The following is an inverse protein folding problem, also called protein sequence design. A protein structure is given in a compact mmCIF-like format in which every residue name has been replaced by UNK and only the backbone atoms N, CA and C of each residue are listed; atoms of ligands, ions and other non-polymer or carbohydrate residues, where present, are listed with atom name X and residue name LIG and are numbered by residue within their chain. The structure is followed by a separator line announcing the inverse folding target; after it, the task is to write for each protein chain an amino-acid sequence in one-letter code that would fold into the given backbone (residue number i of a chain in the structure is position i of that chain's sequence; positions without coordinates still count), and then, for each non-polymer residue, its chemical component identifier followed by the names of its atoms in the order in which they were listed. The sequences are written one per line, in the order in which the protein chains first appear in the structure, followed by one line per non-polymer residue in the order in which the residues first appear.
data_IF_969156661845
#
_entry.id   IF_969156661845
#
_cell.length_a   1.000
_cell.length_b   1.000
_cell.length_c   1.000
_cell.angle_alpha   90.00
_cell.angle_beta   90.00
_cell.angle_gamma   90.00
#
_symmetry.space_group_name_H-M   'P 1'
#
loop_
_entity.id
_entity.type
_entity.pdbx_description
1 polymer ?
#
# COMPACT_ATOMS: atom_id res chain seq x y z
N UNK A 1 -7.88 -10.01 -10.46
CA UNK A 1 -8.27 -9.12 -10.08
C UNK A 1 -9.58 -9.34 -9.64
N UNK A 2 -9.76 -8.77 -8.38
CA UNK A 2 -10.84 -8.44 -7.45
C UNK A 2 -11.00 -7.00 -6.90
N UNK A 3 -12.49 -6.64 -7.85
CA UNK A 3 -13.14 -5.21 -7.22
C UNK A 3 -13.84 -4.84 -6.02
N UNK A 4 -13.79 -4.68 -5.18
CA UNK A 4 -14.43 -4.15 -4.12
C UNK A 4 -14.99 -2.86 -4.15
N UNK A 5 -16.64 -2.99 -3.81
CA UNK A 5 -17.09 -1.40 -3.37
C UNK A 5 -17.91 -1.45 -2.06
N UNK A 6 -17.49 -0.65 -1.24
CA UNK A 6 -18.15 -0.37 0.16
C UNK A 6 -18.66 1.28 0.44
N UNK A 7 -19.66 0.98 1.40
CA UNK A 7 -20.08 2.19 1.97
C UNK A 7 -19.59 2.39 3.44
N UNK A 8 -19.58 1.52 4.20
CA UNK A 8 -19.20 2.01 5.69
C UNK A 8 -17.65 1.52 6.08
N UNK A 9 -17.67 -0.04 6.38
CA UNK A 9 -16.72 -0.43 6.76
C UNK A 9 -16.34 -2.00 5.91
N UNK A 10 -14.73 -2.19 4.69
CA UNK A 10 -14.63 -3.22 4.59
C UNK A 10 -13.14 -4.07 5.09
N UNK A 11 -13.23 -5.34 4.66
CA UNK A 11 -11.83 -6.26 4.74
C UNK A 11 -11.72 -7.15 3.77
N UNK A 12 -10.84 -7.11 3.11
CA UNK A 12 -10.47 -7.66 2.18
C UNK A 12 -8.57 -8.89 2.45
N UNK A 13 -8.69 -9.49 2.00
CA UNK A 13 -7.68 -10.43 2.00
C UNK A 13 -7.38 -11.09 0.82
N UNK A 14 -6.44 -11.61 0.23
CA UNK A 14 -6.03 -12.49 -0.79
C UNK A 14 -4.62 -12.74 -0.63
N UNK A 15 -4.63 -14.25 -0.70
CA UNK A 15 -3.26 -15.21 -0.37
C UNK A 15 -3.04 -15.49 -2.17
N UNK A 16 -2.09 -15.29 -2.91
CA UNK A 16 -1.71 -16.05 -4.06
C UNK A 16 -0.12 -16.46 -4.38
N UNK A 17 -0.43 -17.32 -5.32
CA UNK A 17 0.89 -17.92 -5.91
C UNK A 17 1.95 -17.43 -7.26
N UNK A 18 0.99 -16.75 -7.94
CA UNK A 18 1.38 -16.08 -9.41
C UNK A 18 0.90 -14.50 -9.01
N UNK A 19 -0.31 -14.68 -9.96
CA UNK A 19 -0.61 -13.11 -9.66
C UNK A 19 -2.01 -12.59 -9.57
N UNK A 20 -1.84 -11.47 -8.85
CA UNK A 20 -2.92 -11.07 -8.01
C UNK A 20 -3.44 -9.82 -8.56
N UNK A 21 -4.33 -8.92 -8.37
CA UNK A 21 -4.72 -7.89 -8.47
C UNK A 21 -6.14 -7.58 -7.59
N UNK A 22 -6.01 -6.42 -6.27
CA UNK A 22 -7.26 -5.70 -6.20
C UNK A 22 -7.33 -4.62 -5.79
N UNK A 23 -8.82 -4.17 -5.93
CA UNK A 23 -8.96 -2.85 -5.76
C UNK A 23 -10.13 -2.50 -5.02
N UNK A 24 -9.76 -1.79 -4.16
CA UNK A 24 -10.82 -1.77 -2.83
C UNK A 24 -11.54 -0.32 -3.41
N UNK A 25 -12.75 0.46 -2.97
CA UNK A 25 -13.28 2.16 -3.14
C UNK A 25 -14.05 2.10 -1.77
N UNK A 26 -14.45 2.63 -1.04
CA UNK A 26 -14.82 2.22 0.29
C UNK A 26 -14.72 3.87 0.93
N UNK A 27 -16.09 4.43 1.17
CA UNK A 27 -16.48 5.77 1.94
C UNK A 27 -16.03 6.08 3.01
N UNK A 28 -15.84 5.40 3.82
CA UNK A 28 -15.36 5.72 5.07
C UNK A 28 -13.95 4.72 5.28
N UNK A 29 -14.40 3.07 6.11
CA UNK A 29 -13.10 2.66 6.75
C UNK A 29 -12.93 1.40 5.72
N UNK A 30 -11.89 0.89 5.18
CA UNK A 30 -11.08 -0.47 4.73
C UNK A 30 -9.67 -0.91 5.34
N UNK A 31 -9.74 -1.93 4.81
CA UNK A 31 -8.13 -2.58 5.40
C UNK A 31 -8.11 -3.56 4.28
N UNK A 32 -7.38 -3.56 3.14
CA UNK A 32 -6.60 -4.32 2.65
C UNK A 32 -5.47 -5.47 2.64
N UNK A 33 -5.24 -6.05 2.69
CA UNK A 33 -4.19 -7.44 3.14
C UNK A 33 -4.09 -8.40 2.10
N UNK A 34 -2.83 -8.24 1.45
CA UNK A 34 -2.06 -9.30 0.34
C UNK A 34 -1.20 -10.13 0.56
N UNK A 35 -1.20 -11.11 0.40
CA UNK A 35 0.15 -12.12 0.86
C UNK A 35 0.29 -12.98 -0.74
N UNK A 36 1.73 -12.40 -1.63
CA UNK A 36 1.81 -12.68 -3.00
C UNK A 36 2.92 -13.58 -3.09
N UNK A 37 3.48 -14.73 -3.59
CA UNK A 37 5.09 -15.13 -4.26
C UNK A 37 5.65 -14.47 -5.17
N UNK A 38 4.69 -14.21 -6.21
CA UNK A 38 5.47 -13.40 -7.12
C UNK A 38 4.68 -12.19 -7.75
N UNK A 39 3.41 -11.85 -7.93
CA UNK A 39 3.33 -10.73 -8.19
C UNK A 39 2.06 -10.47 -7.68
N UNK A 40 2.30 -8.77 -7.05
CA UNK A 40 1.06 -8.45 -6.46
C UNK A 40 0.53 -6.88 -6.84
N UNK A 41 -0.89 -6.43 -7.31
CA UNK A 41 -0.83 -4.85 -7.52
C UNK A 41 -2.34 -5.10 -6.43
N UNK A 42 -1.74 -3.91 -5.45
CA UNK A 42 -2.94 -3.60 -4.55
C UNK A 42 -3.23 -1.79 -4.66
N UNK A 43 -4.37 -1.44 -4.54
CA UNK A 43 -4.58 -0.42 -4.25
C UNK A 43 -6.12 -0.14 -3.98
N UNK A 44 -6.41 1.05 -3.14
CA UNK A 44 -7.13 1.26 -2.01
C UNK A 44 -7.24 2.64 -1.82
N UNK A 45 -8.85 3.06 -2.09
CA UNK A 45 -9.13 4.51 -2.23
C UNK A 45 -10.58 4.87 -1.26
N UNK A 46 -10.09 5.59 0.12
CA UNK A 46 -11.25 5.99 0.65
C UNK A 46 -11.12 7.44 1.07
N UNK A 47 -12.03 7.84 1.78
CA UNK A 47 -12.41 9.08 2.36
C UNK A 47 -11.82 9.52 3.81
N UNK A 48 -11.81 8.03 4.99
CA UNK A 48 -11.76 8.44 5.89
C UNK A 48 -10.31 7.40 6.39
N UNK A 49 -10.41 6.35 6.35
CA UNK A 49 -9.74 5.58 7.24
C UNK A 49 -9.18 4.97 6.27
N UNK A 50 -7.80 4.30 5.73
CA UNK A 50 -7.32 3.08 5.23
C UNK A 50 -6.33 2.25 5.65
N UNK A 51 -5.87 1.34 5.59
CA UNK A 51 -4.52 0.47 5.95
C UNK A 51 -4.58 -0.61 5.05
N UNK A 52 -3.41 -0.43 4.24
CA UNK A 52 -3.45 -1.15 3.52
C UNK A 52 -1.96 -1.87 3.56
N UNK A 53 -1.78 -3.54 3.77
CA UNK A 53 -0.69 -4.20 4.22
C UNK A 53 -0.26 -5.34 2.96
N UNK A 54 1.02 -5.40 2.68
CA UNK A 54 1.65 -6.40 1.57
C UNK A 54 2.47 -7.04 2.11
N UNK A 55 2.97 -8.52 1.71
CA UNK A 55 3.84 -9.05 1.95
C UNK A 55 4.10 -9.58 0.69
N UNK A 56 5.07 -9.61 0.10
CA UNK A 56 5.66 -9.75 -1.29
C UNK A 56 6.83 -10.72 -1.59
N UNK A 57 7.33 -12.04 -1.90
CA UNK A 57 8.03 -12.37 -2.53
C UNK A 57 9.15 -11.59 -3.53
N UNK A 58 8.25 -11.47 -4.45
CA UNK A 58 9.14 -11.14 -6.40
C UNK A 58 8.71 -9.64 -6.38
N UNK A 59 8.15 -9.27 -6.60
CA UNK A 59 7.06 -8.11 -7.25
C UNK A 59 5.98 -7.37 -6.31
N UNK A 60 5.74 -6.61 -6.21
CA UNK A 60 4.59 -5.65 -5.58
C UNK A 60 4.33 -4.19 -5.82
N UNK A 61 3.31 -4.10 -5.89
CA UNK A 61 2.94 -2.56 -6.21
C UNK A 61 1.43 -2.00 -5.31
N UNK A 62 1.87 -1.61 -4.38
CA UNK A 62 0.44 -0.79 -3.54
C UNK A 62 0.53 0.71 -3.61
N UNK A 63 -0.74 1.17 -3.90
CA UNK A 63 -1.60 2.49 -3.54
C UNK A 63 -2.23 2.64 -3.04
N UNK A 64 -2.26 3.94 -2.34
CA UNK A 64 -3.39 4.67 -1.41
C UNK A 64 -3.76 5.84 -2.12
N UNK A 65 -5.06 6.26 -1.88
CA UNK A 65 -5.65 7.94 -1.71
C UNK A 65 -6.37 7.33 -0.60
N UNK A 66 -5.81 8.63 -0.13
CA UNK A 66 -7.18 8.99 1.06
C UNK A 66 -7.31 10.45 1.25
N UNK A 67 -8.14 11.20 2.08
CA UNK A 67 -8.63 12.12 2.33
C UNK A 67 -7.88 12.05 4.19
N UNK A 68 -8.63 11.67 4.75
CA UNK A 68 -8.59 11.78 6.58
C UNK A 68 -6.79 10.88 6.80
N UNK A 69 -7.11 9.61 7.12
CA UNK A 69 -6.30 8.90 7.67
C UNK A 69 -5.33 7.45 6.73
N UNK A 70 -4.43 7.77 6.37
CA UNK A 70 -3.70 6.42 5.79
C UNK A 70 -2.44 5.45 5.98
N UNK A 71 -2.70 4.32 6.23
CA UNK A 71 -1.56 3.43 6.79
C UNK A 71 -1.15 2.37 5.49
N UNK A 72 0.12 3.04 4.75
CA UNK A 72 0.57 1.68 3.80
C UNK A 72 1.72 1.14 4.39
N UNK A 73 1.72 -0.28 4.42
CA UNK A 73 2.97 -1.21 4.89
C UNK A 73 3.34 -2.18 3.59
N UNK A 74 4.55 -2.26 3.46
CA UNK A 74 5.09 -3.51 2.13
C UNK A 74 6.34 -4.23 2.77
N UNK A 75 6.14 -5.46 2.78
CA UNK A 75 7.66 -5.88 2.93
C UNK A 75 7.47 -6.81 1.51
N UNK A 76 8.72 -6.72 0.77
CA UNK A 76 9.34 -7.15 -0.43
C UNK A 76 10.72 -8.21 -0.37
N UNK A 77 10.88 -9.25 -0.97
CA UNK A 77 12.18 -9.84 -0.99
C UNK A 77 12.48 -8.94 -2.52
N UNK A 78 12.36 -9.08 -3.57
CA UNK A 78 12.85 -8.48 -4.28
C UNK A 78 12.77 -7.24 -4.73
N UNK A 79 11.49 -6.87 -5.28
CA UNK A 79 11.21 -5.45 -5.42
C UNK A 79 9.57 -4.46 -5.28
N UNK A 80 9.78 -3.20 -5.16
CA UNK A 80 8.42 -2.54 -4.43
C UNK A 80 8.39 -1.90 -4.86
N UNK A 81 7.22 -0.91 -5.11
CA UNK A 81 6.68 0.07 -5.28
C UNK A 81 5.42 0.64 -4.44
N UNK A 82 5.85 1.49 -3.40
CA UNK A 82 4.58 2.29 -2.87
C UNK A 82 4.45 3.16 -3.02
N UNK A 83 3.13 3.83 -3.00
CA UNK A 83 2.31 5.49 -3.59
C UNK A 83 1.64 5.60 -2.32
N UNK A 84 1.58 6.74 -1.52
CA UNK A 84 0.65 6.95 -0.90
C UNK A 84 0.33 8.39 -0.97
N UNK A 85 -0.96 8.98 -1.09
CA UNK A 85 -1.27 10.42 -1.55
C UNK A 85 -2.40 10.20 -0.24
N UNK A 86 -2.33 11.52 0.48
CA UNK A 86 -2.82 12.27 1.80
C UNK A 86 -3.14 13.43 2.01
N UNK A 87 -4.77 14.11 2.33
CA UNK A 87 -4.65 15.34 3.04
C UNK A 87 -4.44 15.31 3.86
N UNK A 88 -4.52 14.52 5.49
CA UNK A 88 -4.68 14.76 6.49
C UNK A 88 -3.56 14.22 7.42
N UNK A 89 -3.21 12.79 6.90
CA UNK A 89 -2.26 11.84 7.73
C UNK A 89 -2.16 10.64 6.89
N UNK A 90 -0.62 10.50 6.79
CA UNK A 90 -0.01 9.47 6.28
C UNK A 90 0.81 8.59 7.09
N UNK A 91 0.94 7.61 7.13
CA UNK A 91 2.05 6.24 7.54
C UNK A 91 2.61 5.56 6.49
N UNK A 92 3.60 5.54 6.02
CA UNK A 92 4.56 4.84 4.63
C UNK A 92 5.87 4.05 5.36
N UNK A 93 5.44 2.73 5.09
CA UNK A 93 6.59 1.73 6.01
C UNK A 93 7.09 0.79 5.15
N UNK A 94 8.49 0.36 4.69
CA UNK A 94 8.60 -0.04 3.72
C UNK A 94 10.18 -0.89 4.40
N UNK A 95 10.17 -2.22 4.07
CA UNK A 95 10.74 -3.34 4.33
C UNK A 95 11.31 -4.30 2.94
N UNK A 96 12.27 -3.87 2.22
CA UNK A 96 12.97 -4.99 1.43
C UNK A 96 14.54 -5.35 1.27
N UNK A 97 14.91 -6.31 0.25
CA UNK A 97 16.22 -6.51 0.31
C UNK A 97 16.71 -5.77 -0.92
N UNK A 98 15.67 -5.69 -2.14
CA UNK A 98 16.46 -5.86 -3.40
C UNK A 98 16.50 -4.25 -3.94
N UNK A 99 15.29 -3.96 -3.64
CA UNK A 99 14.74 -2.53 -4.82
C UNK A 99 13.54 -2.23 -4.29
N UNK A 100 13.17 -0.70 -3.88
CA UNK A 100 12.12 -0.10 -3.68
C UNK A 100 12.30 1.22 -4.61
N UNK A 101 11.09 1.57 -4.54
CA UNK A 101 10.52 2.99 -4.98
C UNK A 101 9.53 3.67 -3.84
N UNK A 102 9.34 4.47 -3.20
CA UNK A 102 8.57 4.88 -2.93
C UNK A 102 8.50 6.35 -2.92
N UNK A 103 6.73 6.78 -2.95
CA UNK A 103 6.20 8.04 -3.24
C UNK A 103 5.19 8.41 -2.13
N UNK A 104 5.28 9.54 -1.18
CA UNK A 104 4.22 9.89 -0.35
C UNK A 104 4.18 11.49 -0.80
N UNK A 105 2.70 11.74 -1.27
CA UNK A 105 2.31 13.48 -1.00
C UNK A 105 1.12 13.71 0.37
N UNK A 106 1.80 14.47 1.12
CA UNK A 106 0.78 14.39 2.24
C UNK A 106 0.69 16.27 2.66
N UNK A 107 -0.41 16.73 2.49
CA UNK A 107 -1.05 18.16 3.03
C UNK A 107 -0.44 18.22 4.33
N UNK A 108 -0.37 17.57 5.81
CA UNK A 108 -0.14 18.09 6.78
C UNK A 108 0.47 17.07 7.74
N UNK A 109 0.35 16.08 7.94
CA UNK A 109 0.93 15.27 8.95
C UNK A 109 1.66 14.16 7.84
N UNK A 110 2.76 13.73 7.94
CA UNK A 110 3.84 12.90 7.39
C UNK A 110 4.23 11.76 8.16
N UNK A 111 4.63 10.56 8.27
CA UNK A 111 5.60 9.74 9.34
C UNK A 111 5.71 8.34 7.90
N UNK A 112 7.36 8.68 7.49
CA UNK A 112 7.93 7.78 6.49
C UNK A 112 9.16 7.05 7.13
N UNK A 113 8.81 5.64 7.27
CA UNK A 113 9.87 4.61 7.68
C UNK A 113 10.51 3.40 6.45
N UNK A 114 11.61 3.34 6.50
CA UNK A 114 12.38 2.70 5.12
C UNK A 114 13.48 2.17 5.66
N UNK A 115 13.17 0.73 5.70
CA UNK A 115 14.63 -0.49 5.19
C UNK A 115 14.97 -1.55 3.90
N UNK A 116 16.03 -0.68 3.53
CA UNK A 116 16.27 -1.61 2.56
C UNK A 116 17.78 -1.50 2.35
N UNK A 117 18.55 -3.13 2.08
CA UNK A 117 19.39 -3.65 1.87
C UNK A 117 20.44 -2.80 0.58
N UNK A 118 19.59 -2.85 -0.64
CA UNK A 118 20.57 -2.66 -1.54
C UNK A 118 20.14 -1.47 -2.40
N UNK A 119 19.18 -1.25 -3.11
CA UNK A 119 18.42 0.16 -3.70
C UNK A 119 17.21 0.57 -3.27
N UNK A 120 17.21 1.82 -3.22
CA UNK A 120 15.95 2.49 -2.71
C UNK A 120 16.09 4.24 -3.26
N UNK A 121 14.72 4.33 -3.62
CA UNK A 121 14.38 5.49 -4.26
C UNK A 121 13.28 6.44 -3.34
N UNK A 122 13.04 7.30 -3.02
CA UNK A 122 12.18 7.95 -2.13
C UNK A 122 11.63 9.47 -2.53
N UNK A 123 10.57 9.79 -2.84
CA UNK A 123 10.24 10.54 -2.94
C UNK A 123 9.16 11.05 -1.92
N UNK A 124 9.14 12.44 -1.15
CA UNK A 124 8.55 12.90 -0.42
C UNK A 124 7.80 14.48 -0.67
N UNK A 125 6.82 14.90 -0.68
CA UNK A 125 5.89 16.21 -0.99
C UNK A 125 5.18 16.75 -0.05
#
# INVERSE_FOLDING_TARGET
MLNEECTNESTLREDCTDESTLNEDCSNESTLNGDCTNESALREDCTDEITLREDCTDESTLKEDCTDESRLSGECTNESTLSEDCTNGSTLDMDCTDGRTMSEDCTNESMLSEDCTNESTLRQD
#
